data_IF_772961583114
#
_entry.id   IF_772961583114
#
_cell.length_a   1.000
_cell.length_b   1.000
_cell.length_c   1.000
_cell.angle_alpha   90.00
_cell.angle_beta   90.00
_cell.angle_gamma   90.00
#
_symmetry.space_group_name_H-M   'P 1'
#
loop_
_entity.id
_entity.type
_entity.pdbx_description
1 polymer ?
#
# COMPACT_ATOMS: atom_id res chain seq x y z
N UNK A 1 -41.30 -49.43 -28.26
CA UNK A 1 -41.14 -48.22 -29.87
C UNK A 1 -41.67 -47.15 -29.26
N UNK A 2 -40.35 -45.98 -29.38
CA UNK A 2 -41.22 -44.74 -28.90
C UNK A 2 -42.32 -44.23 -28.59
N UNK A 3 -42.77 -43.60 -27.81
CA UNK A 3 -42.30 -42.07 -27.21
C UNK A 3 -43.07 -41.06 -28.00
N UNK A 4 -44.42 -40.27 -26.96
CA UNK A 4 -44.03 -38.74 -26.25
C UNK A 4 -45.42 -38.56 -25.92
N UNK A 5 -45.65 -38.37 -24.51
CA UNK A 5 -45.69 -37.52 -23.65
C UNK A 5 -46.24 -36.19 -23.23
N UNK A 6 -47.70 -35.74 -24.00
CA UNK A 6 -48.18 -34.53 -23.25
C UNK A 6 -49.52 -34.69 -22.16
N UNK A 7 -48.95 -33.78 -21.27
CA UNK A 7 -49.70 -32.93 -20.61
C UNK A 7 -51.35 -33.73 -19.85
N UNK A 8 -51.42 -34.19 -18.95
CA UNK A 8 -53.14 -33.87 -17.41
C UNK A 8 -52.70 -33.75 -16.59
N UNK A 9 -53.18 -32.16 -16.02
CA UNK A 9 -54.15 -31.85 -14.87
C UNK A 9 -54.15 -33.07 -13.74
N UNK A 10 -53.99 -33.02 -12.56
CA UNK A 10 -54.70 -33.98 -11.68
C UNK A 10 -54.99 -33.02 -10.23
N UNK A 11 -55.89 -32.70 -9.83
CA UNK A 11 -56.55 -32.84 -8.30
C UNK A 11 -56.16 -33.94 -7.55
N UNK A 12 -56.57 -34.02 -6.28
CA UNK A 12 -56.53 -34.63 -5.48
C UNK A 12 -57.48 -35.90 -5.60
N UNK A 13 -56.55 -37.18 -5.16
CA UNK A 13 -57.24 -38.20 -4.01
C UNK A 13 -56.16 -39.42 -3.85
N UNK A 14 -56.42 -39.48 -2.39
CA UNK A 14 -55.77 -41.01 -2.23
C UNK A 14 -56.24 -41.38 -0.90
N UNK A 15 -56.31 -42.33 -0.64
CA UNK A 15 -57.68 -42.86 0.38
C UNK A 15 -56.58 -43.75 1.16
N UNK A 16 -57.32 -43.66 2.79
CA UNK A 16 -56.60 -44.26 4.08
C UNK A 16 -56.87 -45.63 4.23
N UNK A 17 -56.70 -46.73 3.76
CA UNK A 17 -56.53 -48.24 4.28
C UNK A 17 -55.51 -48.88 5.10
N UNK A 18 -56.36 -49.03 6.27
CA UNK A 18 -55.08 -49.70 7.52
C UNK A 18 -53.55 -50.19 7.28
N UNK A 19 -52.82 -49.67 7.91
CA UNK A 19 -51.75 -50.62 8.62
C UNK A 19 -51.26 -49.65 9.62
N UNK A 20 -51.00 -50.59 11.31
CA UNK A 20 -50.66 -49.97 11.75
C UNK A 20 -49.44 -49.35 12.09
N UNK A 21 -49.20 -47.82 12.42
CA UNK A 21 -47.62 -47.23 12.73
C UNK A 21 -47.50 -47.37 14.48
N UNK A 22 -46.02 -48.07 14.86
CA UNK A 22 -45.91 -47.85 16.11
C UNK A 22 -44.87 -46.39 16.30
N UNK A 23 -45.32 -46.06 17.23
CA UNK A 23 -44.35 -44.73 17.89
C UNK A 23 -43.41 -45.01 19.09
N UNK A 24 -42.25 -44.59 18.93
CA UNK A 24 -41.18 -44.89 19.32
C UNK A 24 -41.53 -43.88 20.69
N UNK A 25 -41.19 -44.62 21.90
CA UNK A 25 -41.66 -43.59 23.03
C UNK A 25 -40.70 -42.62 22.98
N UNK A 26 -40.87 -41.58 23.60
CA UNK A 26 -40.09 -40.80 24.30
C UNK A 26 -41.02 -39.67 25.12
N UNK A 27 -41.13 -39.58 26.27
CA UNK A 27 -41.68 -38.36 26.88
C UNK A 27 -41.41 -37.09 27.36
N UNK A 28 -42.37 -36.29 26.60
CA UNK A 28 -42.67 -34.87 27.39
C UNK A 28 -43.80 -34.29 26.95
N UNK A 29 -44.98 -34.87 25.96
CA UNK A 29 -45.51 -34.17 25.33
C UNK A 29 -46.72 -34.32 26.12
N UNK A 30 -47.42 -32.71 26.93
CA UNK A 30 -48.63 -32.70 27.17
C UNK A 30 -49.66 -32.03 26.38
N UNK A 31 -50.54 -33.14 26.09
CA UNK A 31 -51.33 -32.93 25.02
C UNK A 31 -52.38 -31.64 26.09
N UNK A 32 -52.56 -30.80 25.21
CA UNK A 32 -53.82 -29.95 25.24
C UNK A 32 -54.56 -29.74 24.36
N UNK A 33 -56.25 -30.11 24.22
CA UNK A 33 -56.82 -30.34 23.27
C UNK A 33 -56.99 -29.38 22.02
N UNK A 34 -57.82 -30.12 20.84
CA UNK A 34 -58.57 -29.66 19.92
C UNK A 34 -57.57 -28.32 19.16
N UNK A 35 -57.45 -29.17 17.98
CA UNK A 35 -57.06 -27.91 16.53
C UNK A 35 -55.73 -27.43 17.24
N UNK A 36 -54.83 -28.22 16.76
CA UNK A 36 -53.39 -28.00 16.82
C UNK A 36 -53.25 -28.04 15.28
N UNK A 37 -53.56 -26.79 14.17
CA UNK A 37 -52.89 -26.43 13.01
C UNK A 37 -51.43 -26.32 12.89
N UNK A 38 -51.06 -27.63 12.94
CA UNK A 38 -49.47 -27.13 12.29
C UNK A 38 -49.44 -26.27 11.46
N UNK A 39 -48.72 -24.81 12.22
CA UNK A 39 -48.20 -23.89 11.53
C UNK A 39 -46.84 -24.59 11.04
N UNK A 40 -46.86 -24.68 9.84
CA UNK A 40 -45.63 -24.50 9.07
C UNK A 40 -45.02 -23.60 9.09
N UNK A 41 -44.04 -23.13 10.49
CA UNK A 41 -43.11 -22.07 10.11
C UNK A 41 -42.57 -22.18 8.86
N UNK A 42 -43.15 -21.60 7.40
CA UNK A 42 -42.05 -21.11 6.63
C UNK A 42 -41.15 -19.88 7.06
N UNK A 43 -39.91 -20.81 7.00
CA UNK A 43 -38.51 -19.63 7.31
C UNK A 43 -38.61 -18.77 6.24
N UNK A 44 -38.68 -17.35 6.73
CA UNK A 44 -38.57 -16.43 5.67
C UNK A 44 -37.52 -16.33 5.07
N UNK A 45 -37.33 -16.43 3.48
CA UNK A 45 -36.28 -16.69 2.81
C UNK A 45 -36.06 -15.15 2.25
N UNK A 46 -35.31 -14.48 3.05
CA UNK A 46 -34.63 -13.34 2.34
C UNK A 46 -33.43 -13.21 0.86
N UNK A 47 -34.39 -12.02 0.44
CA UNK A 47 -33.95 -11.96 -0.99
C UNK A 47 -32.31 -11.32 -0.59
N UNK A 48 -31.31 -11.95 -1.56
CA UNK A 48 -29.94 -11.09 -1.77
C UNK A 48 -30.46 -10.97 -3.48
N UNK A 49 -30.22 -9.81 -3.86
CA UNK A 49 -30.36 -9.27 -5.20
C UNK A 49 -29.10 -8.96 -6.04
N UNK A 50 -27.67 -8.20 -5.19
CA UNK A 50 -26.53 -7.52 -5.46
C UNK A 50 -26.07 -8.99 -6.13
N UNK A 51 -25.92 -9.77 -7.39
CA UNK A 51 -25.33 -10.95 -7.90
C UNK A 51 -23.56 -11.16 -6.69
N UNK A 52 -22.51 -9.62 -7.04
CA UNK A 52 -21.68 -10.45 -5.96
C UNK A 52 -21.62 -10.02 -4.96
N UNK A 53 -22.44 -9.95 -3.77
CA UNK A 53 -23.11 -9.78 -2.68
C UNK A 53 -23.84 -11.93 -2.81
N UNK A 54 -24.62 -11.85 -3.38
CA UNK A 54 -25.30 -13.61 -3.22
C UNK A 54 -24.12 -14.18 -3.27
N UNK A 55 -23.26 -13.88 -4.24
CA UNK A 55 -22.28 -15.20 -4.59
C UNK A 55 -21.43 -15.12 -3.32
N UNK A 56 -21.19 -13.83 -2.38
CA UNK A 56 -20.34 -14.06 -1.39
C UNK A 56 -21.03 -14.82 -0.12
N UNK A 57 -22.26 -14.44 -0.10
CA UNK A 57 -23.12 -14.44 1.27
C UNK A 57 -23.51 -16.29 0.70
N UNK A 58 -23.51 -16.79 -0.18
CA UNK A 58 -23.81 -18.26 -0.67
C UNK A 58 -22.28 -19.18 -0.22
N UNK A 59 -21.53 -18.43 -0.83
CA UNK A 59 -20.04 -18.68 0.28
C UNK A 59 -19.98 -19.30 1.38
N UNK A 60 -20.21 -17.92 1.90
CA UNK A 60 -19.68 -17.57 3.80
C UNK A 60 -21.17 -18.73 4.24
N UNK A 61 -22.52 -19.05 3.86
CA UNK A 61 -23.37 -20.08 4.57
C UNK A 61 -22.70 -21.13 3.98
N UNK A 62 -22.02 -21.60 2.62
CA UNK A 62 -21.73 -23.19 2.52
C UNK A 62 -20.81 -23.55 3.85
N UNK A 63 -19.35 -22.38 4.26
CA UNK A 63 -18.65 -23.01 4.96
C UNK A 63 -19.47 -22.63 6.59
N UNK A 64 -20.38 -21.39 6.72
CA UNK A 64 -20.75 -21.78 8.26
C UNK A 64 -21.52 -23.23 8.50
N UNK A 65 -22.66 -23.57 6.92
CA UNK A 65 -23.23 -24.83 7.31
C UNK A 65 -23.25 -25.92 6.76
N UNK A 66 -21.87 -26.69 6.40
CA UNK A 66 -20.74 -27.33 5.94
C UNK A 66 -21.66 -28.31 4.89
N UNK A 67 -22.42 -27.34 4.09
CA UNK A 67 -23.03 -28.14 2.72
C UNK A 67 -23.38 -26.99 1.50
N UNK A 68 -23.40 -26.97 0.73
CA UNK A 68 -23.43 -26.47 -0.29
C UNK A 68 -24.81 -25.90 -0.01
N UNK A 69 -24.60 -24.41 0.32
CA UNK A 69 -26.22 -23.47 0.70
C UNK A 69 -26.97 -23.23 -0.85
N UNK A 70 -28.27 -23.21 -1.03
CA UNK A 70 -29.07 -23.05 -1.66
C UNK A 70 -30.27 -21.45 -1.24
N UNK A 71 -31.03 -21.45 -2.20
CA UNK A 71 -31.83 -20.66 -1.66
C UNK A 71 -32.60 -20.76 0.01
N UNK A 72 -33.02 -21.66 -0.10
CA UNK A 72 -33.55 -22.04 1.21
C UNK A 72 -33.04 -21.89 2.49
N UNK A 73 -31.27 -21.97 2.40
CA UNK A 73 -30.64 -21.58 3.43
C UNK A 73 -30.32 -20.04 3.84
N UNK A 74 -31.35 -19.17 3.02
CA UNK A 74 -30.80 -17.77 2.60
C UNK A 74 -32.02 -16.89 4.46
N UNK A 75 -32.12 -17.60 5.14
CA UNK A 75 -32.89 -17.39 6.66
C UNK A 75 -32.09 -16.31 7.63
N UNK A 76 -32.72 -15.80 8.31
CA UNK A 76 -32.21 -14.51 9.44
C UNK A 76 -31.50 -15.49 10.18
N UNK A 77 -31.94 -16.82 10.77
CA UNK A 77 -30.97 -17.23 11.30
C UNK A 77 -29.44 -18.10 10.72
N UNK A 78 -29.80 -18.25 9.69
CA UNK A 78 -28.29 -18.39 9.10
C UNK A 78 -27.70 -17.35 8.66
N UNK A 79 -28.25 -16.24 8.54
CA UNK A 79 -27.39 -14.87 7.84
C UNK A 79 -26.92 -14.40 9.11
N UNK A 80 -27.62 -14.71 10.20
CA UNK A 80 -26.78 -14.23 11.18
C UNK A 80 -25.45 -14.76 11.80
N UNK A 81 -25.30 -16.34 11.49
CA UNK A 81 -24.23 -16.81 11.62
C UNK A 81 -22.69 -16.10 10.57
N UNK A 82 -22.91 -15.60 9.60
CA UNK A 82 -21.89 -14.58 9.26
C UNK A 82 -21.25 -13.90 10.02
N UNK A 83 -20.43 -14.18 10.04
CA UNK A 83 -19.12 -12.95 10.31
C UNK A 83 -17.65 -12.54 9.64
N UNK A 84 -18.02 -13.32 8.51
CA UNK A 84 -16.88 -12.96 7.77
C UNK A 84 -17.22 -12.61 6.22
N UNK A 85 -16.86 -11.58 5.39
CA UNK A 85 -17.30 -11.85 4.27
C UNK A 85 -16.32 -10.99 3.23
N UNK A 86 -16.09 -12.08 2.40
CA UNK A 86 -14.92 -11.70 0.91
C UNK A 86 -15.61 -11.67 0.01
N UNK A 87 -15.47 -10.82 -0.75
CA UNK A 87 -15.73 -10.44 -2.34
C UNK A 87 -14.48 -9.77 -3.26
N UNK A 88 -14.26 -11.26 -3.96
CA UNK A 88 -13.17 -10.56 -4.91
C UNK A 88 -13.56 -11.07 -5.99
N UNK A 89 -13.12 -9.92 -7.10
CA UNK A 89 -13.07 -9.57 -8.32
C UNK A 89 -15.19 -10.31 -8.73
N UNK A 90 -15.67 -9.88 -8.36
CA UNK A 90 -16.69 -10.08 -8.62
C UNK A 90 -17.31 -8.45 -8.46
N UNK A 91 -18.04 -7.84 -9.37
CA UNK A 91 -18.56 -6.20 -9.26
C UNK A 91 -19.75 -6.53 -8.05
N UNK A 92 -19.83 -5.29 -7.33
CA UNK A 92 -20.80 -5.11 -6.49
C UNK A 92 -21.15 -3.67 -6.39
N UNK A 93 -22.32 -3.59 -6.63
CA UNK A 93 -23.21 -2.45 -6.58
C UNK A 93 -24.11 -1.92 -6.25
N UNK A 94 -24.50 -2.68 -4.71
CA UNK A 94 -24.99 -2.04 -3.51
C UNK A 94 -24.23 -2.96 -2.27
N UNK A 95 -23.89 -2.04 -1.37
CA UNK A 95 -23.75 -2.80 -0.38
C UNK A 95 -25.53 -3.15 0.73
N UNK A 96 -26.33 -2.42 0.52
CA UNK A 96 -27.78 -2.24 1.13
C UNK A 96 -28.10 -3.46 2.05
N UNK A 97 -28.03 -5.02 1.66
CA UNK A 97 -28.53 -5.82 2.27
C UNK A 97 -27.57 -6.66 2.95
N UNK A 98 -26.33 -5.86 3.44
CA UNK A 98 -25.12 -6.05 4.01
C UNK A 98 -26.16 -5.86 5.74
N UNK A 99 -27.46 -5.17 5.51
CA UNK A 99 -28.53 -5.00 6.93
C UNK A 99 -28.65 -6.62 7.60
N UNK A 100 -28.55 -7.27 6.37
CA UNK A 100 -28.91 -9.18 7.07
C UNK A 100 -28.64 -10.28 7.39
N UNK A 101 -26.68 -9.29 7.57
CA UNK A 101 -25.50 -10.03 8.08
C UNK A 101 -25.18 -8.86 9.48
N UNK A 102 -26.22 -8.68 10.32
CA UNK A 102 -25.77 -8.04 11.66
C UNK A 102 -24.67 -8.54 12.40
N UNK A 103 -24.04 -9.81 12.24
CA UNK A 103 -23.03 -9.68 12.89
C UNK A 103 -21.53 -10.08 12.55
N UNK A 104 -21.74 -9.21 11.16
CA UNK A 104 -20.44 -8.83 10.54
C UNK A 104 -19.09 -8.63 11.35
N UNK A 105 -17.98 -8.98 11.53
CA UNK A 105 -17.07 -8.75 11.80
C UNK A 105 -15.72 -7.87 10.91
N UNK A 106 -15.84 -8.80 9.53
CA UNK A 106 -14.72 -8.70 8.76
C UNK A 106 -15.37 -8.81 7.33
N UNK A 107 -15.46 -7.76 6.77
CA UNK A 107 -15.20 -7.62 5.25
C UNK A 107 -14.39 -7.02 4.35
N UNK A 108 -14.18 -8.14 3.14
CA UNK A 108 -12.93 -7.68 2.46
C UNK A 108 -14.06 -7.42 1.05
N UNK A 109 -13.59 -6.63 0.16
CA UNK A 109 -14.15 -6.13 -0.76
C UNK A 109 -12.91 -5.24 -1.76
N UNK A 110 -12.59 -6.17 -2.59
CA UNK A 110 -11.50 -6.32 -3.21
C UNK A 110 -11.38 -6.88 -4.63
N UNK A 111 -10.64 -5.58 -5.72
CA UNK A 111 -10.75 -5.80 -7.27
C UNK A 111 -11.98 -5.80 -7.56
N UNK A 112 -13.18 -5.02 -7.54
CA UNK A 112 -14.48 -5.49 -8.14
C UNK A 112 -15.08 -4.99 -9.00
N UNK A 113 -13.76 -3.82 -9.81
CA UNK A 113 -13.81 -3.10 -10.54
C UNK A 113 -15.30 -2.23 -11.41
N UNK A 114 -15.97 -2.32 -10.12
CA UNK A 114 -16.84 -0.72 -10.14
C UNK A 114 -16.50 -0.05 -8.83
N UNK A 115 -17.08 1.39 -9.06
CA UNK A 115 -16.54 1.88 -8.32
C UNK A 115 -17.79 2.15 -7.43
N UNK A 116 -17.71 1.72 -5.80
CA UNK A 116 -18.75 1.78 -5.18
C UNK A 116 -19.70 2.99 -4.94
N UNK A 117 -20.99 3.08 -4.93
CA UNK A 117 -21.42 4.18 -4.55
C UNK A 117 -21.27 4.71 -3.35
N UNK A 118 -21.60 3.72 -2.38
CA UNK A 118 -21.59 4.64 -1.04
C UNK A 118 -21.38 3.48 -0.10
N UNK A 119 -20.48 3.80 1.01
CA UNK A 119 -20.14 2.68 2.04
C UNK A 119 -21.31 3.12 3.27
N UNK A 120 -22.36 3.42 2.95
CA UNK A 120 -23.35 4.10 4.27
C UNK A 120 -24.37 2.81 4.66
N UNK A 121 -24.29 1.96 4.18
CA UNK A 121 -25.03 0.46 4.65
C UNK A 121 -24.10 -0.40 5.71
N UNK A 122 -22.76 0.18 5.72
CA UNK A 122 -21.65 -0.31 6.66
C UNK A 122 -22.14 0.65 8.29
N UNK A 123 -22.62 1.63 8.00
CA UNK A 123 -22.78 2.22 9.45
C UNK A 123 -23.39 1.52 10.42
N UNK A 124 -24.26 0.60 10.06
CA UNK A 124 -24.97 -0.25 11.13
C UNK A 124 -24.58 -1.48 11.51
N UNK A 125 -22.95 -1.66 11.13
CA UNK A 125 -22.44 -3.26 11.16
C UNK A 125 -22.20 -2.41 12.45
N UNK A 126 -22.43 -2.68 13.82
CA UNK A 126 -21.39 -1.98 15.10
C UNK A 126 -20.65 -2.95 15.03
N UNK A 127 -20.68 -4.90 14.86
CA UNK A 127 -19.29 -5.64 15.33
C UNK A 127 -18.00 -5.11 14.01
N UNK A 128 -18.22 -4.48 12.75
CA UNK A 128 -17.24 -4.38 12.02
C UNK A 128 -15.97 -3.71 12.68
N UNK A 129 -14.88 -5.09 12.64
CA UNK A 129 -13.70 -4.91 13.19
C UNK A 129 -12.51 -4.69 11.96
N UNK A 130 -12.78 -5.27 10.85
CA UNK A 130 -11.95 -5.17 9.76
C UNK A 130 -12.54 -5.12 8.77
N UNK A 131 -11.84 -4.26 7.67
CA UNK A 131 -12.63 -3.35 6.43
C UNK A 131 -11.15 -3.28 5.50
N UNK A 132 -11.37 -4.12 4.66
CA UNK A 132 -10.42 -3.86 3.58
C UNK A 132 -11.15 -3.65 2.31
N UNK A 133 -11.58 -3.07 1.15
CA UNK A 133 -11.60 -2.41 0.59
C UNK A 133 -10.23 -2.18 -1.13
N UNK A 134 -9.20 -2.91 -1.06
CA UNK A 134 -8.28 -2.61 -1.79
C UNK A 134 -8.46 -3.11 -3.40
N UNK A 135 -7.84 -2.16 -4.19
CA UNK A 135 -8.22 -1.72 -5.32
C UNK A 135 -10.36 -1.64 -6.09
N UNK A 136 -10.60 -1.12 -4.54
CA UNK A 136 -12.37 -0.55 -4.96
C UNK A 136 -11.75 0.69 -4.85
N UNK A 137 -12.72 1.45 -6.11
CA UNK A 137 -12.66 3.09 -5.83
C UNK A 137 -13.09 3.37 -5.50
N UNK A 138 -12.41 4.44 -4.41
CA UNK A 138 -13.37 5.11 -3.32
C UNK A 138 -13.17 6.15 -3.44
N UNK A 139 -14.31 6.70 -3.67
CA UNK A 139 -14.88 8.79 -3.68
C UNK A 139 -14.59 9.36 -2.87
N UNK A 140 -14.29 10.51 -2.96
CA UNK A 140 -14.58 11.42 -1.62
C UNK A 140 -14.76 11.31 -0.52
N UNK A 141 -16.57 11.27 -1.04
CA UNK A 141 -18.43 11.07 0.02
C UNK A 141 -17.77 10.01 0.46
N UNK A 142 -17.43 8.96 0.50
CA UNK A 142 -17.40 7.72 1.10
C UNK A 142 -16.20 7.67 2.36
N UNK A 143 -15.42 8.42 2.33
CA UNK A 143 -14.64 8.26 3.73
C UNK A 143 -14.72 9.59 5.05
N UNK A 144 -15.75 9.99 4.45
CA UNK A 144 -17.02 10.72 5.41
C UNK A 144 -17.72 9.78 6.24
N UNK A 145 -17.95 8.99 5.36
CA UNK A 145 -18.81 7.77 5.56
C UNK A 145 -17.93 6.91 7.02
N UNK A 146 -16.20 6.27 6.45
CA UNK A 146 -15.63 5.54 7.13
C UNK A 146 -15.55 5.90 8.59
N UNK A 147 -15.47 7.64 9.19
CA UNK A 147 -15.32 8.17 9.85
C UNK A 147 -16.71 8.19 10.62
N UNK A 148 -17.80 7.20 10.41
CA UNK A 148 -19.42 6.86 11.60
C UNK A 148 -18.68 5.28 12.00
N UNK A 149 -17.84 4.47 10.93
CA UNK A 149 -17.55 2.81 11.52
C UNK A 149 -16.92 3.24 12.67
N UNK A 150 -16.77 3.13 13.96
CA UNK A 150 -16.34 3.48 14.44
C UNK A 150 -15.76 2.52 15.56
N UNK A 151 -16.30 1.47 15.22
CA UNK A 151 -15.69 -0.46 15.74
C UNK A 151 -14.43 -0.54 14.81
N UNK A 152 -13.89 0.12 13.96
CA UNK A 152 -13.14 -0.39 12.90
C UNK A 152 -11.71 -0.11 13.93
N UNK A 153 -10.98 -1.15 13.60
CA UNK A 153 -9.53 -1.34 14.52
C UNK A 153 -8.36 -1.33 13.41
N UNK A 154 -9.42 -2.76 11.97
CA UNK A 154 -7.85 -2.48 10.39
C UNK A 154 -8.46 -1.66 9.53
N UNK A 155 -8.21 -0.83 9.20
CA UNK A 155 -8.68 -0.34 8.04
C UNK A 155 -7.37 -0.65 6.43
N UNK A 156 -7.64 -1.11 5.72
CA UNK A 156 -7.23 -1.42 4.09
C UNK A 156 -7.23 -0.85 3.20
N UNK A 157 -7.12 0.28 2.42
CA UNK A 157 -7.67 0.94 1.51
C UNK A 157 -7.06 1.12 0.32
N UNK A 158 -5.85 0.36 0.62
CA UNK A 158 -4.83 0.02 -0.60
C UNK A 158 -5.59 0.44 -2.26
N UNK A 159 -4.16 0.74 -3.39
CA UNK A 159 -5.36 0.99 -4.68
C UNK A 159 -4.85 2.34 -4.53
N UNK A 160 -5.33 2.76 -6.03
CA UNK A 160 -5.78 4.17 -6.73
C UNK A 160 -6.37 5.15 -5.80
N UNK A 161 -6.41 5.71 -4.53
CA UNK A 161 -7.62 6.07 -3.76
C UNK A 161 -7.02 7.79 -3.76
N UNK A 162 -7.74 8.43 -4.26
CA UNK A 162 -7.26 9.95 -4.09
C UNK A 162 -7.87 10.42 -2.71
N UNK A 163 -6.99 11.30 -1.47
CA UNK A 163 -6.71 12.79 -1.29
C UNK A 163 -8.31 11.74 0.20
N UNK A 164 -7.53 11.11 0.83
CA UNK A 164 -8.31 10.43 2.09
C UNK A 164 -9.36 11.60 3.07
N UNK A 165 -7.98 12.58 3.17
CA UNK A 165 -8.53 13.33 4.16
C UNK A 165 -8.08 12.89 5.60
N UNK A 166 -9.27 13.08 6.51
CA UNK A 166 -8.73 12.58 8.37
C UNK A 166 -9.35 11.76 8.63
N UNK A 167 -9.26 10.94 8.81
CA UNK A 167 -9.86 9.93 9.93
C UNK A 167 -9.57 9.88 11.50
N UNK A 168 -9.88 11.07 11.64
CA UNK A 168 -10.03 11.39 13.08
C UNK A 168 -11.26 10.91 14.21
N UNK A 169 -12.17 10.41 13.37
CA UNK A 169 -13.23 10.09 14.23
C UNK A 169 -12.81 8.32 14.28
N UNK A 170 -12.01 7.32 14.35
CA UNK A 170 -11.60 6.37 14.49
C UNK A 170 -11.26 6.32 15.46
N UNK A 171 -11.74 5.70 16.92
CA UNK A 171 -10.59 5.57 18.03
C UNK A 171 -10.51 4.42 18.30
N UNK A 172 -10.77 3.40 17.79
CA UNK A 172 -10.18 2.19 18.03
C UNK A 172 -8.95 1.57 16.76
N UNK A 173 -8.84 2.28 15.90
CA UNK A 173 -7.75 2.01 14.94
C UNK A 173 -6.26 1.44 15.59
N UNK A 174 -6.57 0.31 14.82
CA UNK A 174 -4.81 -0.25 15.55
C UNK A 174 -3.91 -0.94 14.14
N UNK A 175 -4.56 -0.68 13.18
CA UNK A 175 -3.50 -0.91 11.73
C UNK A 175 -4.18 -0.68 10.77
N UNK A 176 -3.80 0.66 10.00
CA UNK A 176 -3.66 1.26 8.71
C UNK A 176 -2.95 0.84 7.87
N UNK A 177 -3.72 0.63 6.72
CA UNK A 177 -2.49 0.16 4.93
C UNK A 177 -3.87 1.32 3.86
N UNK A 178 -2.57 1.82 3.27
CA UNK A 178 -2.80 3.20 2.24
C UNK A 178 -1.53 2.98 1.34
N UNK A 179 -1.15 1.30 1.01
CA UNK A 179 -0.26 1.13 0.05
C UNK A 179 -0.77 1.10 -0.90
N UNK A 180 0.03 1.41 -2.17
CA UNK A 180 0.07 1.21 -3.80
C UNK A 180 -1.37 2.53 -4.21
N UNK A 181 -1.28 3.72 -3.49
CA UNK A 181 -2.34 4.60 -3.88
C UNK A 181 -1.44 5.61 -5.09
N UNK A 182 -0.70 5.48 -5.22
CA UNK A 182 0.38 6.83 -6.79
C UNK A 182 -0.04 7.84 -6.31
N UNK A 183 -0.83 8.64 -6.03
CA UNK A 183 -1.01 10.14 -5.62
C UNK A 183 -1.54 10.21 -4.41
N UNK A 184 -1.03 9.70 -3.50
CA UNK A 184 -1.78 10.04 -1.97
C UNK A 184 -0.23 11.09 -2.24
N UNK A 185 -0.38 12.50 -1.64
CA UNK A 185 0.97 12.84 -1.44
C UNK A 185 0.80 13.64 0.10
N UNK A 186 -0.25 13.23 0.94
CA UNK A 186 -0.39 13.83 1.83
C UNK A 186 -1.11 12.21 3.03
N UNK A 187 -0.36 12.11 4.21
CA UNK A 187 -0.92 11.21 5.35
C UNK A 187 -2.19 11.78 5.89
N UNK A 188 -3.19 10.58 5.98
CA UNK A 188 -4.27 11.44 6.57
C UNK A 188 -4.19 11.26 8.29
N UNK A 189 -4.74 12.25 8.75
CA UNK A 189 -4.95 12.58 10.17
C UNK A 189 -5.37 11.92 11.29
N UNK A 190 -4.89 11.25 12.47
CA UNK A 190 -5.73 10.31 13.14
C UNK A 190 -5.91 10.68 14.78
N UNK A 191 -6.59 12.01 14.89
CA UNK A 191 -6.37 12.88 16.13
C UNK A 191 -7.02 11.72 17.46
N UNK A 192 -8.23 10.81 17.04
CA UNK A 192 -8.54 9.96 18.27
C UNK A 192 -7.72 8.40 18.68
N UNK A 193 -7.35 7.97 17.03
CA UNK A 193 -6.90 6.74 17.23
C UNK A 193 -5.16 6.74 17.84
N UNK A 194 -5.50 6.69 19.20
CA UNK A 194 -4.35 6.56 20.15
C UNK A 194 -3.97 5.01 20.20
N UNK A 195 -4.52 4.16 20.07
CA UNK A 195 -4.44 2.77 19.62
C UNK A 195 -3.79 1.92 18.52
N UNK A 196 -2.99 3.09 17.51
CA UNK A 196 -2.42 2.56 16.09
C UNK A 196 -1.26 1.94 16.56
N UNK A 197 -1.09 1.15 16.17
CA UNK A 197 0.77 0.02 16.09
C UNK A 197 1.08 -0.42 14.76
N UNK A 198 0.30 -0.36 13.54
CA UNK A 198 1.06 -0.43 12.59
C UNK A 198 0.30 1.06 11.37
N UNK A 199 1.25 1.67 10.51
CA UNK A 199 0.97 2.16 9.49
C UNK A 199 1.67 1.65 8.08
N UNK A 200 1.06 1.38 7.08
CA UNK A 200 1.52 1.07 5.86
C UNK A 200 1.07 2.09 4.79
N UNK A 201 2.10 2.56 4.45
CA UNK A 201 2.22 3.99 3.60
C UNK A 201 3.06 3.91 2.30
N UNK A 202 3.29 2.12 1.54
CA UNK A 202 4.79 2.36 0.73
C UNK A 202 4.18 2.76 -0.90
N UNK A 203 4.37 3.09 -1.60
CA UNK A 203 4.22 3.20 -3.03
C UNK A 203 3.42 4.77 -3.15
N UNK A 204 3.79 5.32 -2.63
CA UNK A 204 2.67 6.66 -2.68
C UNK A 204 3.74 7.88 -2.80
N UNK A 205 3.05 9.44 -2.77
CA UNK A 205 4.11 10.49 -3.21
C UNK A 205 4.53 11.27 -1.70
N UNK A 206 4.24 10.72 -0.61
CA UNK A 206 4.26 11.29 0.25
C UNK A 206 5.72 11.56 0.72
N UNK A 207 5.67 13.04 0.90
CA UNK A 207 7.07 13.82 1.24
C UNK A 207 6.49 14.01 2.92
N UNK A 208 6.19 14.09 3.81
CA UNK A 208 6.12 14.79 5.20
C UNK A 208 5.40 13.48 5.81
N UNK A 209 5.94 13.55 7.51
CA UNK A 209 4.91 12.88 8.20
C UNK A 209 4.28 13.95 8.88
N UNK A 210 2.87 13.58 8.99
CA UNK A 210 2.33 14.29 10.07
C UNK A 210 2.72 14.55 11.34
N UNK A 211 2.19 15.64 12.19
CA UNK A 211 2.31 15.55 13.54
C UNK A 211 1.90 13.86 14.43
N UNK A 212 2.16 13.58 14.54
CA UNK A 212 1.42 12.14 14.76
C UNK A 212 1.97 11.75 16.54
N UNK A 213 2.17 12.97 17.29
CA UNK A 213 2.84 12.63 18.86
C UNK A 213 2.21 12.06 18.98
N UNK A 214 0.84 12.00 19.12
CA UNK A 214 -0.35 10.95 20.21
C UNK A 214 -0.01 9.41 19.83
N UNK A 215 1.01 8.82 18.75
CA UNK A 215 0.53 7.58 18.66
C UNK A 215 1.78 6.98 19.01
N UNK A 216 1.84 7.12 20.65
CA UNK A 216 2.18 6.87 21.25
C UNK A 216 2.92 4.97 21.68
N UNK A 217 1.90 4.06 20.87
CA UNK A 217 1.99 2.44 20.84
C UNK A 217 2.66 2.30 19.51
N UNK A 218 2.64 3.23 18.65
CA UNK A 218 2.59 2.95 16.99
C UNK A 218 4.55 1.98 17.42
N UNK A 219 4.57 0.91 16.49
CA UNK A 219 5.44 -0.26 16.66
C UNK A 219 5.99 -0.72 15.18
N UNK A 220 5.08 -0.15 14.22
CA UNK A 220 5.49 -0.34 12.77
C UNK A 220 5.03 0.83 11.86
N UNK A 221 5.90 1.16 11.12
CA UNK A 221 5.65 1.95 9.97
C UNK A 221 6.53 2.13 8.44
N UNK A 222 5.95 1.95 8.11
CA UNK A 222 5.84 1.60 6.23
C UNK A 222 5.82 3.16 5.76
N UNK A 223 7.09 3.38 4.65
CA UNK A 223 7.34 4.63 4.06
C UNK A 223 7.87 4.57 2.84
N UNK A 224 7.92 3.09 2.41
CA UNK A 224 8.90 2.92 1.63
C UNK A 224 8.33 3.26 -0.21
N UNK A 225 9.08 3.89 -1.22
CA UNK A 225 8.70 4.02 -2.62
C UNK A 225 7.92 5.24 -1.97
N UNK A 226 8.74 6.61 -2.01
CA UNK A 226 8.20 7.42 -1.22
C UNK A 226 9.15 9.18 -1.71
N UNK A 227 8.49 9.75 -1.37
CA UNK A 227 9.32 11.16 -1.33
C UNK A 227 9.76 11.86 -0.87
N UNK A 228 10.30 11.27 0.31
CA UNK A 228 10.58 11.92 1.79
C UNK A 228 11.99 12.46 1.68
N UNK A 229 12.70 13.41 1.59
CA UNK A 229 14.05 13.82 1.50
C UNK A 229 14.79 13.84 2.97
N UNK A 230 14.21 13.68 3.67
CA UNK A 230 14.83 13.50 5.44
C UNK A 230 13.94 12.62 6.54
N UNK A 231 14.79 11.77 6.93
CA UNK A 231 13.69 10.92 8.27
C UNK A 231 12.98 12.32 9.13
N UNK A 232 11.53 11.51 9.41
CA UNK A 232 10.99 12.78 10.42
C UNK A 232 11.54 12.71 11.59
N UNK A 233 11.07 13.89 12.29
CA UNK A 233 11.27 13.49 13.95
C UNK A 233 10.19 12.02 14.35
N UNK A 234 11.03 11.29 14.73
CA UNK A 234 10.47 9.90 15.73
C UNK A 234 10.19 9.61 16.66
N UNK A 235 10.60 11.33 18.01
CA UNK A 235 10.52 11.08 19.25
C UNK A 235 9.17 10.47 19.70
N UNK A 236 8.61 10.56 19.26
CA UNK A 236 7.18 10.17 19.99
C UNK A 236 6.86 8.66 19.69
N UNK A 237 7.37 7.98 18.98
CA UNK A 237 6.96 6.42 19.26
C UNK A 237 7.75 5.68 19.73
N UNK A 238 7.85 5.78 20.89
CA UNK A 238 8.23 5.02 21.75
C UNK A 238 8.56 3.73 22.06
N UNK A 239 7.94 2.67 21.14
CA UNK A 239 7.34 1.43 20.96
C UNK A 239 8.14 1.49 19.53
N UNK A 240 8.23 2.10 18.89
CA UNK A 240 8.57 1.70 17.31
C UNK A 240 9.68 0.50 17.38
N UNK A 241 9.41 -0.26 16.69
CA UNK A 241 10.04 -1.49 16.42
C UNK A 241 10.55 -1.72 14.98
N UNK A 242 9.89 -1.26 14.08
CA UNK A 242 10.28 -1.11 12.78
C UNK A 242 9.90 -0.30 11.83
N UNK A 243 10.99 0.57 11.05
CA UNK A 243 10.69 1.63 10.44
C UNK A 243 11.14 1.18 8.74
N UNK A 244 10.40 1.55 7.87
CA UNK A 244 10.56 0.80 6.62
C UNK A 244 10.66 2.74 5.69
N UNK A 245 11.85 2.95 5.32
CA UNK A 245 12.28 4.33 4.13
C UNK A 245 13.05 4.22 3.25
N UNK A 246 12.53 3.00 2.62
CA UNK A 246 13.37 2.32 1.25
C UNK A 246 13.01 3.36 0.60
N UNK A 247 13.98 3.36 -1.05
CA UNK A 247 13.29 4.03 -2.24
C UNK A 247 12.60 5.14 -2.47
N UNK A 248 13.25 6.27 -1.38
CA UNK A 248 13.41 7.72 -0.97
C UNK A 248 14.30 8.65 -1.29
N UNK A 249 13.91 9.27 -1.32
CA UNK A 249 15.67 10.62 -1.52
C UNK A 249 16.04 11.24 -0.23
N UNK A 250 16.13 10.29 0.65
CA UNK A 250 16.94 10.36 2.55
C UNK A 250 17.96 11.07 1.73
N UNK A 251 18.76 12.43 2.42
CA UNK A 251 20.30 12.38 2.29
C UNK A 251 21.52 12.35 3.56
N UNK A 252 20.32 12.73 4.72
CA UNK A 252 20.71 13.11 6.34
C UNK A 252 19.73 12.22 7.10
N UNK A 253 20.49 11.25 7.53
CA UNK A 253 20.16 10.45 8.44
C UNK A 253 20.07 10.97 9.89
N UNK A 254 20.77 12.28 10.32
CA UNK A 254 20.59 12.80 11.70
C UNK A 254 19.26 12.10 13.04
N UNK A 255 18.12 12.34 12.12
CA UNK A 255 17.17 12.08 13.04
C UNK A 255 16.79 10.89 13.85
N UNK A 256 17.26 9.73 12.68
CA UNK A 256 17.15 8.80 14.07
C UNK A 256 17.76 8.65 15.02
N UNK A 257 18.67 9.57 15.66
CA UNK A 257 18.97 10.17 17.13
C UNK A 257 17.52 9.93 17.88
N UNK A 258 16.86 10.20 17.40
CA UNK A 258 15.06 10.96 18.11
C UNK A 258 14.97 9.24 18.25
N UNK A 259 14.72 8.13 18.21
CA UNK A 259 14.38 7.11 18.05
C UNK A 259 14.88 6.61 19.41
N UNK A 260 14.02 6.05 20.23
CA UNK A 260 14.27 5.74 21.56
C UNK A 260 14.69 4.37 21.91
N UNK A 261 14.26 3.23 20.63
CA UNK A 261 14.27 2.09 20.98
C UNK A 261 15.92 1.38 19.92
N UNK A 262 16.57 2.00 19.82
CA UNK A 262 17.25 1.21 19.25
C UNK A 262 17.74 0.07 18.96
N UNK A 263 17.99 -0.48 19.83
CA UNK A 263 18.68 -1.72 20.21
C UNK A 263 17.65 -2.90 19.83
N UNK A 264 16.22 -2.60 19.35
CA UNK A 264 15.05 -3.31 19.15
C UNK A 264 14.44 -2.92 18.13
N UNK A 265 14.73 -2.18 17.02
CA UNK A 265 14.53 -1.82 15.93
C UNK A 265 14.77 -1.92 14.51
N UNK A 266 14.33 -2.08 13.68
CA UNK A 266 14.56 -2.69 12.31
C UNK A 266 14.78 -1.44 11.36
N UNK A 267 15.80 -0.84 11.10
CA UNK A 267 15.77 0.39 9.93
C UNK A 267 16.33 0.30 8.83
N UNK A 268 15.15 0.04 7.72
CA UNK A 268 15.41 -0.10 6.25
C UNK A 268 15.64 1.52 5.18
N UNK A 269 16.50 1.52 5.25
CA UNK A 269 16.78 3.08 3.99
C UNK A 269 17.50 2.51 2.93
N UNK A 270 17.12 1.32 2.21
CA UNK A 270 17.85 0.48 1.25
C UNK A 270 17.63 1.52 0.09
N UNK A 271 18.60 1.84 -1.03
CA UNK A 271 17.86 2.84 -2.24
C UNK A 271 17.49 4.43 -2.05
N UNK A 272 18.28 4.89 -0.62
CA UNK A 272 18.03 5.99 -1.04
C UNK A 272 19.11 7.50 -1.09
N UNK A 273 19.39 8.66 -0.94
CA UNK A 273 20.59 9.36 -1.24
C UNK A 273 21.40 9.83 0.10
N UNK A 274 21.86 7.97 1.01
CA UNK A 274 22.35 8.79 2.19
C UNK A 274 23.70 9.41 1.71
N UNK A 275 23.86 10.24 2.39
CA UNK A 275 25.30 10.99 2.53
C UNK A 275 26.04 11.73 3.89
N UNK A 276 25.11 11.61 4.59
CA UNK A 276 25.46 11.44 6.11
C UNK A 276 24.99 10.83 6.99
N UNK A 277 25.56 10.23 8.08
CA UNK A 277 25.04 9.43 8.44
C UNK A 277 25.17 9.99 9.68
N UNK A 278 24.23 9.43 11.11
CA UNK A 278 24.33 9.42 12.29
C UNK A 278 25.21 8.99 13.03
N UNK A 279 25.61 9.46 14.26
CA UNK A 279 26.60 8.84 14.85
C UNK A 279 26.18 7.16 15.76
N UNK A 280 24.63 7.25 15.56
CA UNK A 280 23.92 6.16 16.27
C UNK A 280 23.95 4.64 15.42
N UNK A 281 24.13 4.85 14.07
CA UNK A 281 24.31 4.01 12.81
C UNK A 281 24.36 2.65 13.71
N UNK A 282 25.69 2.48 15.05
CA UNK A 282 25.76 1.45 14.84
C UNK A 282 25.38 0.39 16.33
N UNK A 283 24.13 1.55 16.87
CA UNK A 283 23.21 1.13 18.31
C UNK A 283 21.91 0.37 17.79
N UNK A 284 21.63 0.01 16.56
CA UNK A 284 20.64 -0.47 15.56
C UNK A 284 20.44 -1.69 15.42
N UNK A 285 19.24 -2.48 16.09
CA UNK A 285 19.67 -4.12 16.08
C UNK A 285 19.86 -4.47 14.74
N UNK A 286 19.26 -3.63 13.74
CA UNK A 286 19.84 -3.72 12.01
C UNK A 286 19.51 -2.76 11.40
N UNK A 287 20.31 -2.03 10.42
CA UNK A 287 19.89 -1.11 9.93
C UNK A 287 20.47 -1.39 8.39
N UNK A 288 19.49 -1.34 7.39
CA UNK A 288 19.92 -1.31 6.21
C UNK A 288 20.03 -0.42 5.14
N UNK A 289 21.65 -0.40 4.62
CA UNK A 289 21.63 1.02 3.94
C UNK A 289 22.34 0.66 2.23
N UNK A 290 21.36 -0.16 2.15
CA UNK A 290 22.13 -0.82 0.51
C UNK A 290 21.65 -0.03 -0.56
N UNK A 291 22.44 0.25 -1.67
CA UNK A 291 22.07 0.70 -2.92
C UNK A 291 22.25 2.50 -2.41
N UNK A 292 22.74 3.16 -1.66
CA UNK A 292 23.03 4.48 -1.26
C UNK A 292 24.37 5.04 -2.16
N UNK A 293 23.91 6.19 -2.13
CA UNK A 293 24.81 7.17 -2.72
C UNK A 293 26.47 7.75 -1.75
N UNK A 294 26.84 6.33 -1.22
CA UNK A 294 27.90 7.00 0.19
C UNK A 294 28.91 7.84 -0.49
N UNK A 295 28.52 9.10 0.81
CA UNK A 295 29.69 10.19 0.76
C UNK A 295 31.12 9.70 1.66
N UNK A 296 31.27 8.63 1.64
CA UNK A 296 32.86 8.46 2.71
C UNK A 296 33.18 7.31 1.43
N UNK A 297 34.32 6.33 2.10
CA UNK A 297 35.81 5.48 1.23
C UNK A 297 34.90 4.48 1.14
N UNK A 298 33.34 4.10 1.14
CA UNK A 298 32.87 2.97 0.45
C UNK A 298 31.96 3.26 -0.57
N UNK A 299 32.02 4.63 -0.89
CA UNK A 299 31.02 4.58 -2.15
C UNK A 299 30.36 3.40 -3.17
N UNK A 300 29.04 3.37 -3.06
CA UNK A 300 28.99 2.11 -3.77
C UNK A 300 29.20 2.29 -4.97
N UNK A 301 28.71 3.76 -5.37
CA UNK A 301 28.41 3.94 -7.21
C UNK A 301 29.45 5.09 -6.94
N UNK A 302 30.23 5.19 -8.17
CA UNK A 302 31.02 6.49 -8.86
C UNK A 302 30.95 7.02 -9.93
N UNK A 303 31.35 8.15 -10.39
CA UNK A 303 31.70 8.55 -11.47
C UNK A 303 32.90 8.30 -12.60
N UNK A 304 32.50 7.24 -13.36
CA UNK A 304 33.83 6.45 -14.06
C UNK A 304 34.88 8.21 -14.36
N UNK A 305 36.15 7.45 -14.11
CA UNK A 305 37.04 8.51 -14.38
C UNK A 305 37.07 9.17 -15.80
N UNK A 306 37.29 9.96 -15.84
CA UNK A 306 37.37 10.38 -17.33
C UNK A 306 38.98 10.86 -17.49
N UNK A 307 39.36 10.49 -18.31
CA UNK A 307 40.67 10.98 -18.86
C UNK A 307 40.96 12.05 -19.75
N UNK A 308 42.22 12.29 -19.79
CA UNK A 308 42.50 14.21 -20.27
C UNK A 308 41.92 13.98 -21.79
N UNK A 309 41.06 14.85 -21.95
CA UNK A 309 40.68 15.45 -23.25
C UNK A 309 41.19 16.50 -24.10
N UNK A 310 41.64 15.94 -25.65
CA UNK A 310 42.81 16.78 -26.34
C UNK A 310 41.35 17.66 -27.41
N UNK A 311 41.14 18.42 -27.43
CA UNK A 311 40.62 19.55 -28.65
C UNK A 311 41.17 20.60 -29.05
N UNK A 312 40.18 20.64 -30.59
CA UNK A 312 40.89 21.57 -31.14
C UNK A 312 40.59 23.11 -30.80
N UNK A 313 41.38 24.02 -31.29
CA UNK A 313 40.49 25.66 -31.31
C UNK A 313 38.95 25.36 -31.96
N UNK A 314 38.49 26.49 -31.19
CA UNK A 314 36.69 26.44 -31.70
C UNK A 314 36.08 24.95 -32.08
N UNK A 315 36.72 23.84 -31.58
CA UNK A 315 35.72 22.81 -31.70
C UNK A 315 35.19 22.52 -30.46
N UNK A 316 34.00 21.38 -30.91
CA UNK A 316 33.36 21.03 -29.66
C UNK A 316 33.29 19.38 -29.48
N UNK A 317 33.53 18.41 -28.49
CA UNK A 317 33.45 17.44 -27.95
C UNK A 317 32.06 17.31 -27.24
N UNK A 318 31.73 16.11 -27.60
CA UNK A 318 30.62 15.87 -26.44
C UNK A 318 30.76 14.22 -25.77
N UNK A 319 31.29 14.28 -24.46
CA UNK A 319 31.45 13.31 -23.69
C UNK A 319 30.25 12.02 -22.99
N UNK A 320 30.48 10.96 -23.04
CA UNK A 320 29.40 10.42 -22.36
C UNK A 320 29.95 10.32 -20.62
N UNK A 321 28.83 10.40 -19.49
CA UNK A 321 29.48 10.51 -18.56
C UNK A 321 28.67 9.12 -17.89
N UNK A 322 29.50 7.87 -17.35
CA UNK A 322 28.80 6.81 -17.25
C UNK A 322 28.97 7.06 -15.47
N UNK A 323 28.46 5.89 -14.66
CA UNK A 323 28.99 5.45 -12.94
C UNK A 323 29.45 3.94 -13.45
N UNK A 324 29.87 3.89 -12.46
CA UNK A 324 30.76 2.45 -12.24
C UNK A 324 30.72 2.14 -10.44
N UNK A 325 30.42 0.62 -10.10
CA UNK A 325 30.49 0.18 -8.59
C UNK A 325 31.99 0.86 -8.49
N UNK A 326 31.85 1.22 -6.75
CA UNK A 326 33.74 1.57 -6.60
C UNK A 326 34.26 0.27 -6.33
N UNK A 327 33.92 -0.76 -5.75
CA UNK A 327 34.06 -2.23 -5.33
C UNK A 327 34.45 -2.67 -6.60
N UNK A 328 33.97 -2.16 -7.95
CA UNK A 328 34.46 -2.82 -9.19
C UNK A 328 34.47 -1.89 -10.08
N UNK A 329 35.33 -0.66 -10.89
CA UNK A 329 34.92 0.47 -11.73
C UNK A 329 34.86 -0.25 -13.19
N UNK A 330 35.48 -1.43 -13.75
CA UNK A 330 35.05 -1.87 -14.65
C UNK A 330 33.88 -2.50 -15.01
N UNK A 331 33.22 -2.19 -13.49
CA UNK A 331 31.23 -2.43 -13.99
C UNK A 331 30.65 -1.10 -14.49
N UNK A 332 30.15 -0.90 -15.07
CA UNK A 332 29.14 0.18 -15.38
C UNK A 332 27.98 0.14 -15.66
N UNK A 333 27.52 0.75 -14.71
CA UNK A 333 25.98 0.90 -14.44
C UNK A 333 25.25 1.74 -15.29
N UNK A 334 24.35 1.45 -15.33
CA UNK A 334 23.44 2.11 -16.32
C UNK A 334 22.02 2.67 -15.65
N UNK A 335 21.24 3.53 -16.32
CA UNK A 335 20.27 4.35 -15.78
C UNK A 335 19.36 3.40 -14.65
N UNK A 336 18.89 2.43 -15.88
CA UNK A 336 18.10 1.50 -14.66
C UNK A 336 18.01 0.65 -13.13
N UNK A 337 19.77 0.94 -13.00
CA UNK A 337 20.42 0.78 -11.76
C UNK A 337 19.64 1.44 -10.82
N UNK A 338 19.35 2.77 -11.09
CA UNK A 338 19.04 4.01 -10.23
C UNK A 338 17.59 3.98 -10.17
N UNK A 339 17.27 4.34 -8.61
CA UNK A 339 15.78 4.42 -8.34
C UNK A 339 15.11 5.86 -9.08
N UNK A 340 14.21 6.27 -9.30
CA UNK A 340 13.92 7.16 -9.94
C UNK A 340 14.30 8.25 -9.16
N UNK A 341 14.49 8.70 -7.84
CA UNK A 341 15.01 9.70 -7.35
C UNK A 341 16.41 9.68 -7.22
N UNK A 342 16.81 8.50 -7.23
CA UNK A 342 18.28 8.31 -8.01
C UNK A 342 18.55 9.22 -9.31
N UNK A 343 17.86 9.11 -10.28
CA UNK A 343 17.87 9.07 -11.64
C UNK A 343 18.48 10.79 -11.57
N UNK A 344 17.27 11.43 -11.05
CA UNK A 344 17.68 12.89 -10.59
C UNK A 344 18.60 13.47 -10.28
N UNK A 345 19.44 12.63 -9.65
CA UNK A 345 20.88 13.11 -9.34
C UNK A 345 22.29 12.52 -10.44
N UNK A 346 22.02 11.67 -10.80
CA UNK A 346 22.65 11.20 -11.80
C UNK A 346 23.36 11.27 -13.46
N UNK A 347 21.97 12.48 -13.45
CA UNK A 347 21.59 12.93 -15.15
C UNK A 347 22.85 14.05 -14.61
N UNK A 348 23.99 14.25 -15.79
CA UNK A 348 24.91 15.35 -16.19
C UNK A 348 23.77 17.21 -15.98
N UNK A 349 22.60 16.90 -16.47
CA UNK A 349 22.33 18.22 -15.97
C UNK A 349 22.02 18.86 -14.44
N UNK A 350 21.86 17.91 -13.53
CA UNK A 350 21.81 18.23 -12.71
C UNK A 350 23.68 17.78 -11.71
N UNK A 351 24.37 17.99 -12.50
CA UNK A 351 26.01 18.00 -11.43
C UNK A 351 26.38 19.44 -11.57
N UNK A 352 26.96 19.86 -10.42
CA UNK A 352 27.68 21.16 -10.25
C UNK A 352 29.00 21.25 -11.05
N UNK A 353 29.36 21.89 -12.28
CA UNK A 353 30.86 21.82 -12.99
C UNK A 353 31.17 22.98 -12.84
N UNK A 354 32.63 23.14 -12.25
CA UNK A 354 33.86 23.83 -12.11
C UNK A 354 35.01 23.91 -12.82
N UNK A 355 34.58 24.83 -13.55
CA UNK A 355 36.44 25.37 -14.07
C UNK A 355 37.74 25.96 -14.04
N UNK A 356 38.78 25.71 -13.88
CA UNK A 356 39.83 26.43 -13.51
C UNK A 356 40.11 27.53 -14.17
N UNK A 357 39.64 27.59 -15.11
CA UNK A 357 39.66 29.13 -15.83
C UNK A 357 38.67 29.10 -17.00
N UNK A 358 38.34 29.97 -17.90
CA UNK A 358 37.11 29.70 -18.96
C UNK A 358 37.99 29.56 -20.31
N UNK A 359 38.77 28.74 -20.42
CA UNK A 359 39.24 28.73 -21.74
C UNK A 359 38.15 27.72 -22.79
N UNK A 360 37.39 27.08 -22.00
CA UNK A 360 36.35 26.15 -22.45
C UNK A 360 34.47 26.65 -21.79
N UNK A 361 33.88 26.07 -22.45
CA UNK A 361 32.60 26.04 -22.08
C UNK A 361 32.11 25.11 -21.95
N UNK A 362 31.43 24.34 -20.53
CA UNK A 362 31.10 23.34 -20.17
C UNK A 362 29.72 22.96 -19.88
N UNK A 363 29.23 21.80 -20.48
CA UNK A 363 27.32 22.58 -20.31
C UNK A 363 27.06 20.43 -20.53
N UNK A 364 25.72 20.12 -20.34
CA UNK A 364 25.20 19.07 -20.32
C UNK A 364 24.53 19.09 -21.77
N UNK A 365 24.35 18.01 -22.65
CA UNK A 365 23.74 18.53 -23.58
C UNK A 365 23.47 16.62 -23.70
N UNK A 366 21.86 16.26 -23.57
CA UNK A 366 20.94 14.95 -23.72
C UNK A 366 22.02 14.06 -22.94
N UNK A 367 21.98 14.00 -21.70
CA UNK A 367 22.43 13.36 -20.27
C UNK A 367 24.42 13.00 -20.98
N UNK A 368 24.69 13.77 -21.43
CA UNK A 368 26.30 13.70 -21.75
C UNK A 368 26.62 15.58 -21.30
N UNK A 369 28.12 15.23 -21.24
CA UNK A 369 28.78 16.45 -20.94
C UNK A 369 29.39 17.18 -22.13
N UNK A 370 29.12 18.26 -23.05
CA UNK A 370 29.23 18.66 -24.27
C UNK A 370 30.66 19.93 -23.26
N UNK A 371 31.76 19.91 -24.35
CA UNK A 371 32.56 20.88 -23.60
C UNK A 371 32.75 21.49 -25.35
N UNK A 372 32.90 22.90 -24.78
CA UNK A 372 33.48 23.54 -26.49
C UNK A 372 34.72 24.81 -25.99
N UNK A 373 35.68 24.37 -27.17
CA UNK A 373 37.16 25.32 -26.97
C UNK A 373 36.30 26.80 -27.16
N UNK A 374 36.78 28.37 -26.88
CA UNK A 374 37.06 29.10 -27.36
C UNK A 374 37.97 29.80 -28.11
N UNK A 375 36.83 30.29 -29.28
CA UNK A 375 38.26 31.05 -30.07
C UNK A 375 38.87 31.79 -29.63
N UNK A 376 40.71 31.74 -30.24
CA UNK A 376 41.57 32.57 -30.08
C UNK A 376 42.17 31.40 -28.41
N UNK A 377 42.19 31.05 -27.64
CA UNK A 377 42.52 30.71 -26.81
C UNK A 377 43.11 29.32 -26.86
N UNK A 378 44.04 28.71 -26.43
CA UNK A 378 44.79 27.44 -26.24
C UNK A 378 45.39 27.60 -24.93
N UNK A 379 45.36 26.19 -24.28
CA UNK A 379 45.61 25.90 -22.80
C UNK A 379 45.03 24.97 -22.52
N UNK A 380 45.35 24.58 -21.17
CA UNK A 380 44.78 23.75 -20.17
C UNK A 380 43.72 24.05 -19.32
N UNK A 381 42.81 23.19 -19.19
CA UNK A 381 41.31 23.74 -17.99
C UNK A 381 41.03 22.04 -17.10
N UNK A 382 41.32 22.37 -16.15
CA UNK A 382 40.52 21.25 -15.26
C UNK A 382 38.63 21.62 -15.13
N UNK A 383 38.46 20.46 -15.30
CA UNK A 383 37.26 20.44 -15.46
C UNK A 383 36.95 19.52 -13.74
N UNK A 384 36.09 20.07 -13.24
CA UNK A 384 35.65 19.71 -12.04
C UNK A 384 34.34 19.02 -11.98
N UNK A 385 33.48 18.33 -11.96
CA UNK A 385 32.02 18.18 -11.87
C UNK A 385 31.82 17.06 -10.32
N UNK A 386 31.15 17.71 -9.41
CA UNK A 386 30.53 16.93 -8.14
C UNK A 386 28.64 16.81 -7.98
N UNK A 387 28.81 16.35 -7.40
CA UNK A 387 26.91 15.95 -6.86
C UNK A 387 27.32 16.16 -4.87
N UNK A 388 26.77 16.96 -4.64
CA UNK A 388 26.28 16.95 -3.22
C UNK A 388 27.78 17.20 -2.08
N UNK A 389 28.74 17.67 -3.10
CA UNK A 389 29.97 17.95 -2.28
C UNK A 389 31.12 16.54 -2.47
N UNK A 390 30.48 15.55 -2.30
CA UNK A 390 30.82 14.36 -1.64
C UNK A 390 31.21 13.16 -2.84
N UNK A 391 31.05 13.36 -4.15
CA UNK A 391 30.93 12.79 -5.53
C UNK A 391 31.35 13.47 -6.44
N UNK A 392 32.90 13.75 -6.69
CA UNK A 392 33.53 14.58 -7.60
C UNK A 392 34.60 13.51 -8.26
N UNK A 393 34.52 13.75 -9.87
CA UNK A 393 35.28 13.50 -10.60
C UNK A 393 36.02 14.84 -11.27
N UNK A 394 37.61 15.06 -11.85
CA UNK A 394 37.91 15.66 -11.78
C UNK A 394 39.22 15.42 -13.88
N UNK A 395 38.93 15.85 -14.41
CA UNK A 395 39.96 15.43 -15.37
C UNK A 395 40.03 16.92 -16.46
N UNK A 396 41.55 16.52 -17.01
CA UNK A 396 42.03 17.85 -17.86
C UNK A 396 41.74 18.18 -19.61
N UNK A 397 41.34 19.07 -19.83
CA UNK A 397 40.82 19.66 -21.06
C UNK A 397 42.09 20.79 -21.79
N UNK A 398 42.66 20.06 -22.62
CA UNK A 398 43.85 20.42 -23.60
C UNK A 398 42.87 21.07 -24.98
N UNK A 399 43.20 22.45 -24.75
CA UNK A 399 42.94 23.30 -25.81
C UNK A 399 43.98 23.28 -26.81
N UNK A 400 44.70 22.85 -28.29
CA UNK A 400 45.47 22.72 -28.85
C UNK A 400 45.22 23.47 -30.23
#
# INVERSE_FOLDING_TARGET
>A
MNLRNAIACGVATSVIVGGSMVFPQNSDAKVIGAQSTLEMVTKEIIPITDPGLKNAITTALTIELGHPATEEDFTSENLSKITTLAIYLTPVHSLSELKYVPNLEALNISNNGTPMASLSPLEGLNKLVELSLNGAPVGDEMYSTLNKITSLKYLDIAGDTPNIGSLDKLPNLESVSLTFNNTLEKMPTFETSTQIKALYFSDDNISELPDYSHLVNLERLELGYNNFTSIPDLSAFSKLTALYMSENAISDTSNLETIQNKQNILVDLTSNLISKYAPVMGEFKRVMTLNNFMADQKMQYMMEPLAEQVISESSSIVIPLNWALSSNPSIIIGPSEFTEHQRQFVDVANLKIATSNDNIDVSAVNGKLAIHAKEGIIGMTEVKLSYNENIEVNFGVAVE
#
